data_IF_748120771657
#
_entry.id   IF_748120771657
#
_cell.length_a   1.000
_cell.length_b   1.000
_cell.length_c   1.000
_cell.angle_alpha   90.00
_cell.angle_beta   90.00
_cell.angle_gamma   90.00
#
_symmetry.space_group_name_H-M   'P 1'
#
loop_
_entity.id
_entity.type
_entity.pdbx_description
1 polymer ?
#
# COMPACT_ATOMS: atom_id res chain seq x y z
N UNK A 1 -4.29 -11.17 44.62
CA UNK A 1 -4.14 -12.03 43.50
C UNK A 1 -4.67 -11.41 42.49
N UNK A 2 -4.21 -10.62 41.61
CA UNK A 2 -4.78 -10.30 40.16
C UNK A 2 -4.88 -11.33 39.19
N UNK A 3 -6.07 -11.43 38.62
CA UNK A 3 -6.21 -12.25 37.80
C UNK A 3 -5.32 -12.85 36.40
N UNK A 4 -4.92 -13.84 35.77
CA UNK A 4 -4.04 -13.51 34.63
C UNK A 4 -4.77 -12.72 34.08
N UNK A 5 -3.87 -11.61 33.19
CA UNK A 5 -4.72 -10.80 32.19
C UNK A 5 -4.81 -11.89 30.89
N UNK A 6 -5.85 -12.50 30.29
CA UNK A 6 -6.45 -13.37 29.42
C UNK A 6 -5.10 -12.49 27.58
N UNK A 7 -4.49 -13.77 27.45
CA UNK A 7 -3.22 -12.97 26.40
C UNK A 7 -4.28 -12.86 25.46
N UNK A 8 -4.29 -11.42 25.08
CA UNK A 8 -4.96 -11.00 24.00
C UNK A 8 -5.13 -12.32 22.38
N UNK A 9 -6.18 -12.48 21.54
CA UNK A 9 -6.16 -13.32 20.51
C UNK A 9 -5.67 -12.80 19.35
N UNK A 10 -4.64 -13.58 19.18
CA UNK A 10 -4.04 -12.97 17.21
C UNK A 10 -4.64 -12.15 16.24
N UNK A 11 -4.87 -11.87 15.87
CA UNK A 11 -5.72 -11.31 14.69
C UNK A 11 -5.53 -11.63 13.29
N UNK A 12 -6.38 -11.80 12.51
CA UNK A 12 -6.18 -12.34 11.23
C UNK A 12 -6.32 -11.30 10.19
N UNK A 13 -5.17 -11.20 9.44
CA UNK A 13 -4.89 -10.02 8.44
C UNK A 13 -4.78 -10.89 6.99
N UNK A 14 -6.14 -10.50 6.63
CA UNK A 14 -6.03 -11.21 4.95
C UNK A 14 -5.10 -10.41 3.98
N UNK A 15 -4.43 -10.98 3.19
CA UNK A 15 -3.56 -10.52 2.31
C UNK A 15 -3.62 -11.28 0.86
N UNK A 16 -2.90 -10.50 -0.43
CA UNK A 16 -2.72 -11.56 -1.27
C UNK A 16 -1.66 -12.57 -1.81
N UNK A 17 -2.23 -13.86 -1.58
CA UNK A 17 -1.28 -14.56 -2.24
C UNK A 17 -0.90 -14.47 -3.41
N UNK A 18 0.83 -14.17 -3.57
CA UNK A 18 1.35 -13.68 -4.67
C UNK A 18 2.85 -14.92 -4.54
N UNK A 19 3.88 -14.55 -5.56
CA UNK A 19 5.06 -15.18 -5.89
C UNK A 19 5.96 -14.82 -4.23
N UNK A 20 5.83 -13.10 -4.17
CA UNK A 20 6.60 -12.52 -3.39
C UNK A 20 5.19 -11.43 -2.44
N UNK A 21 5.12 -11.34 -1.39
CA UNK A 21 3.77 -9.97 -1.36
C UNK A 21 4.54 -8.66 -1.35
N UNK A 22 3.76 -7.77 -2.13
CA UNK A 22 4.13 -6.76 -3.17
C UNK A 22 3.11 -5.35 -3.13
N UNK A 23 1.87 -6.08 -2.76
CA UNK A 23 0.47 -5.31 -3.12
C UNK A 23 0.35 -4.28 -2.38
N UNK A 24 0.50 -3.25 -2.51
CA UNK A 24 0.50 -2.10 -1.80
C UNK A 24 -0.11 -1.78 -0.77
N UNK A 25 -1.27 -1.85 -1.00
CA UNK A 25 -2.72 -1.88 0.39
C UNK A 25 -2.65 -2.82 1.15
N UNK A 26 -2.30 -4.15 0.93
CA UNK A 26 -1.62 -4.83 1.89
C UNK A 26 -0.44 -4.51 2.55
N UNK A 27 0.28 -4.23 2.47
CA UNK A 27 1.86 -3.98 2.62
C UNK A 27 1.82 -2.81 3.37
N UNK A 28 0.71 -1.81 3.62
CA UNK A 28 0.63 -0.55 4.19
C UNK A 28 -0.19 -0.98 5.27
N UNK A 29 -0.92 -2.36 5.92
CA UNK A 29 -1.79 -2.41 6.79
C UNK A 29 -0.47 -3.43 7.67
N UNK A 30 0.06 -4.20 6.88
CA UNK A 30 1.05 -4.97 7.62
C UNK A 30 2.54 -4.42 8.08
N UNK A 31 3.03 -2.98 7.83
CA UNK A 31 3.52 -2.05 8.00
C UNK A 31 2.65 -1.69 9.44
N UNK A 32 1.64 -1.04 9.30
CA UNK A 32 0.94 -0.75 10.63
C UNK A 32 0.70 -1.22 11.52
N UNK A 33 0.18 -2.76 11.44
CA UNK A 33 0.20 -4.14 12.39
C UNK A 33 1.29 -4.31 12.73
N UNK A 34 2.64 -3.99 12.10
CA UNK A 34 4.01 -4.35 12.96
C UNK A 34 4.37 -3.03 13.07
N UNK A 35 4.00 -2.11 13.22
CA UNK A 35 4.59 -0.72 13.51
C UNK A 35 3.60 -0.77 15.36
N UNK A 36 2.58 -1.19 15.27
CA UNK A 36 1.92 -1.46 16.52
C UNK A 36 2.41 -2.64 17.20
N UNK A 37 3.17 -3.60 16.67
CA UNK A 37 3.77 -4.35 17.33
C UNK A 37 2.82 -5.44 17.93
N UNK A 38 1.58 -5.49 16.75
CA UNK A 38 -0.08 -6.36 17.05
C UNK A 38 0.57 -7.86 16.62
N UNK A 39 0.18 -8.60 17.31
CA UNK A 39 -0.06 -9.88 17.57
C UNK A 39 -1.29 -10.43 16.07
N UNK A 40 -0.87 -10.92 14.82
CA UNK A 40 -1.90 -11.37 13.74
C UNK A 40 -1.02 -12.61 13.21
N UNK A 41 -1.81 -13.69 12.61
CA UNK A 41 -1.75 -14.30 11.71
C UNK A 41 -1.67 -13.73 9.75
N UNK A 42 -1.66 -14.20 8.96
CA UNK A 42 -1.93 -13.81 7.64
C UNK A 42 -2.73 -15.17 6.77
N UNK A 43 -3.89 -14.71 6.59
CA UNK A 43 -4.66 -15.53 5.72
C UNK A 43 -4.06 -14.60 4.63
N UNK A 44 -3.58 -16.05 3.24
CA UNK A 44 -2.90 -15.53 1.70
C UNK A 44 -4.57 -16.08 1.30
N UNK A 45 -5.02 -14.89 0.51
CA UNK A 45 -6.17 -15.47 -0.54
C UNK A 45 -5.54 -14.88 -2.18
N UNK A 46 -6.09 -16.03 -2.94
CA UNK A 46 -5.80 -15.53 -4.61
C UNK A 46 -6.52 -14.71 -4.96
N UNK A 47 -6.07 -13.90 -5.73
CA UNK A 47 -6.81 -12.73 -6.62
C UNK A 47 -8.27 -12.74 -7.33
N UNK A 48 -9.03 -14.31 -7.66
CA UNK A 48 -9.92 -14.42 -8.15
C UNK A 48 -10.57 -14.85 -6.79
N UNK A 49 -10.23 -14.99 -5.30
CA UNK A 49 -11.05 -15.29 -4.53
C UNK A 49 -11.23 -14.01 -3.53
N UNK A 50 -11.07 -12.66 -3.82
CA UNK A 50 -11.15 -11.95 -2.69
C UNK A 50 -12.22 -11.48 -2.89
N UNK A 51 -13.12 -11.35 -3.93
CA UNK A 51 -15.00 -10.79 -3.73
C UNK A 51 -15.27 -12.10 -3.33
N UNK A 52 -15.11 -13.43 -2.90
CA UNK A 52 -16.01 -14.30 -2.36
C UNK A 52 -15.45 -14.12 -1.12
N UNK A 53 -14.05 -14.14 -0.77
CA UNK A 53 -13.73 -13.87 0.89
C UNK A 53 -14.48 -12.48 1.50
N UNK A 54 -14.47 -11.35 0.96
CA UNK A 54 -15.27 -10.29 1.26
C UNK A 54 -16.67 -10.48 1.67
N UNK A 55 -17.14 -11.18 0.34
CA UNK A 55 -18.59 -11.27 1.05
C UNK A 55 -19.18 -12.23 1.83
N UNK A 56 -18.19 -13.05 2.15
CA UNK A 56 -18.17 -14.41 3.25
C UNK A 56 -18.08 -13.45 5.24
N UNK A 57 -17.25 -12.71 4.59
CA UNK A 57 -17.22 -12.11 6.16
C UNK A 57 -17.96 -10.58 6.40
N UNK A 58 -18.64 -10.65 5.36
CA UNK A 58 -19.77 -9.30 5.67
C UNK A 58 -18.93 -8.26 5.16
N UNK A 59 -17.57 -7.63 4.61
CA UNK A 59 -16.92 -6.39 4.64
C UNK A 59 -17.38 -6.40 3.10
N UNK A 60 -17.94 -5.17 2.81
CA UNK A 60 -18.58 -4.67 2.11
C UNK A 60 -16.86 -3.90 0.88
N UNK A 61 -17.38 -3.64 -0.44
CA UNK A 61 -16.47 -3.41 -1.43
C UNK A 61 -15.99 -1.75 -0.86
N UNK A 62 -15.25 -1.00 -0.92
CA UNK A 62 -14.32 -0.13 -0.49
C UNK A 62 -14.07 1.05 -1.81
N UNK A 63 -13.96 -0.11 -2.50
CA UNK A 63 -13.63 0.84 -4.30
C UNK A 63 -15.61 0.31 -5.65
N UNK A 64 -15.35 1.47 -6.30
CA UNK A 64 -16.37 1.05 -7.52
C UNK A 64 -15.21 1.88 -8.83
N UNK A 65 -15.97 0.53 -9.60
CA UNK A 65 -15.43 0.49 -11.28
C UNK A 65 -15.69 1.82 -11.97
N UNK A 66 -15.71 2.07 -13.00
CA UNK A 66 -16.03 3.73 -13.63
C UNK A 66 -17.86 3.80 -13.64
N UNK A 67 -17.77 2.14 -14.07
CA UNK A 67 -19.05 1.52 -14.51
C UNK A 67 -19.87 1.54 -13.29
N UNK A 68 -19.81 2.08 -11.82
CA UNK A 68 -20.10 1.96 -10.01
C UNK A 68 -20.34 0.24 -9.93
N UNK A 69 -19.95 -0.57 -10.31
CA UNK A 69 -20.00 -1.48 -10.37
C UNK A 69 -18.79 -1.84 -8.87
N UNK A 70 -19.25 -2.85 -7.59
CA UNK A 70 -18.11 -3.12 -6.71
C UNK A 70 -16.38 -3.39 -7.13
N UNK A 71 -15.68 -3.19 -6.70
CA UNK A 71 -14.24 -3.06 -6.76
C UNK A 71 -13.69 -4.16 -5.32
N UNK A 72 -13.83 -5.23 -5.37
CA UNK A 72 -13.70 -5.76 -3.83
C UNK A 72 -11.82 -5.92 -3.99
N UNK A 73 -11.47 -5.55 -3.03
CA UNK A 73 -9.66 -5.68 -2.93
C UNK A 73 -9.18 -6.30 -1.31
N UNK A 74 -7.94 -6.47 -1.36
CA UNK A 74 -7.35 -6.25 0.11
C UNK A 74 -6.44 -5.45 0.00
N UNK A 75 -6.32 -4.90 1.96
CA UNK A 75 -6.37 -5.64 2.81
C UNK A 75 -8.07 -5.80 3.38
N UNK A 76 -8.19 -6.55 4.12
CA UNK A 76 -8.82 -7.15 5.63
C UNK A 76 -8.11 -7.37 6.66
N UNK A 77 -8.69 -7.06 8.38
CA UNK A 77 -8.38 -7.07 9.28
C UNK A 77 -9.49 -7.48 10.03
N UNK A 78 -9.30 -8.65 10.24
CA UNK A 78 -10.56 -9.10 11.57
C UNK A 78 -9.54 -9.46 12.92
N UNK A 79 -10.31 -8.68 14.08
CA UNK A 79 -10.12 -8.22 15.58
C UNK A 79 -10.65 -8.89 16.08
N UNK A 80 -10.70 -10.49 17.11
CA UNK A 80 -11.55 -11.25 17.30
C UNK A 80 -11.47 -10.63 18.74
N UNK A 81 -10.75 -9.66 19.18
CA UNK A 81 -10.88 -9.07 20.60
C UNK A 81 -11.85 -8.34 21.16
N UNK A 82 -12.10 -7.59 19.57
CA UNK A 82 -13.38 -6.24 19.41
C UNK A 82 -14.56 -6.57 18.98
N UNK A 83 -14.32 -8.00 17.92
CA UNK A 83 -15.32 -8.35 17.27
C UNK A 83 -15.33 -7.31 15.72
N UNK A 84 -14.35 -6.79 15.15
CA UNK A 84 -14.48 -6.04 14.37
C UNK A 84 -13.89 -6.41 12.86
N UNK A 85 -14.16 -6.00 12.05
CA UNK A 85 -14.23 -6.35 10.77
C UNK A 85 -13.92 -5.41 10.09
N UNK A 86 -12.32 -4.83 9.75
CA UNK A 86 -12.20 -3.85 8.61
C UNK A 86 -11.63 -4.06 7.12
N UNK A 87 -12.65 -3.45 5.84
CA UNK A 87 -11.65 -3.85 4.83
C UNK A 87 -10.72 -2.12 4.68
N UNK A 88 -10.11 -2.34 3.86
CA UNK A 88 -8.99 -0.72 3.53
C UNK A 88 -8.05 -0.46 4.17
N UNK A 89 -6.94 -0.42 4.01
CA UNK A 89 -5.34 -0.17 4.70
C UNK A 89 -5.79 1.13 5.38
N UNK A 90 -6.32 2.18 4.98
CA UNK A 90 -6.09 3.15 5.52
C UNK A 90 -7.43 3.18 6.90
N UNK A 91 -8.57 2.62 6.57
CA UNK A 91 -9.59 2.54 7.85
C UNK A 91 -8.53 1.30 8.79
N UNK A 92 -7.95 0.50 8.47
CA UNK A 92 -6.68 -0.51 9.53
C UNK A 92 -6.02 -0.03 10.05
N UNK A 93 -5.89 1.28 9.93
CA UNK A 93 -4.24 2.03 10.56
C UNK A 93 -5.25 2.73 11.78
N UNK A 94 -6.63 3.51 10.85
CA UNK A 94 -7.65 4.07 11.97
C UNK A 94 -7.49 3.41 13.25
N UNK A 95 -8.29 2.53 12.85
CA UNK A 95 -9.04 1.33 13.58
C UNK A 95 -7.63 0.51 14.54
N UNK A 96 -5.99 0.87 14.19
CA UNK A 96 -5.30 0.26 15.35
C UNK A 96 -4.53 1.37 15.79
N UNK A 97 -5.24 2.90 15.35
CA UNK A 97 -4.38 3.98 16.27
C UNK A 97 -5.66 4.38 17.16
N UNK A 98 -6.73 3.54 17.46
CA UNK A 98 -8.00 4.35 18.18
C UNK A 98 -7.62 3.19 19.34
N UNK A 99 -8.01 1.89 18.65
CA UNK A 99 -7.54 0.48 19.57
C UNK A 99 -6.42 0.38 20.22
N UNK A 100 -5.39 0.57 19.91
CA UNK A 100 -4.13 0.22 20.11
C UNK A 100 -3.04 1.77 20.37
N UNK A 101 -3.88 2.87 21.15
CA UNK A 101 -2.47 4.07 20.72
C UNK A 101 -1.67 3.86 21.31
N UNK A 102 -0.68 2.80 22.29
CA UNK A 102 0.27 3.25 23.30
C UNK A 102 0.96 1.99 22.66
N UNK A 103 0.53 1.08 21.41
CA UNK A 103 1.42 -0.30 21.26
C UNK A 103 1.93 -0.01 20.25
N UNK A 104 3.55 -0.59 20.18
CA UNK A 104 4.41 -0.62 19.45
C UNK A 104 5.21 0.66 19.51
N UNK A 105 5.62 0.90 17.92
CA UNK A 105 6.68 2.44 18.09
C UNK A 105 5.56 3.58 18.20
N UNK A 106 4.30 3.80 18.71
CA UNK A 106 3.50 4.75 19.15
C UNK A 106 2.61 5.11 18.21
N UNK A 107 2.51 6.79 17.89
CA UNK A 107 1.23 7.36 16.81
C UNK A 107 1.72 6.90 15.48
N UNK A 108 0.64 6.22 15.17
CA UNK A 108 0.65 6.42 13.65
C UNK A 108 0.24 7.93 12.84
N UNK A 109 -0.61 8.87 13.43
CA UNK A 109 -0.96 9.90 12.94
C UNK A 109 -0.48 10.80 13.71
N UNK A 110 1.12 11.32 14.11
CA UNK A 110 1.32 12.12 14.66
C UNK A 110 1.15 13.36 14.13
N UNK A 111 0.83 14.69 14.66
CA UNK A 111 0.25 16.08 14.00
C UNK A 111 1.80 16.23 13.18
N UNK A 112 1.98 16.59 11.42
CA UNK A 112 2.51 17.11 10.25
C UNK A 112 1.91 17.47 9.46
N UNK A 113 2.83 18.81 8.68
CA UNK A 113 2.03 19.04 7.55
C UNK A 113 2.29 18.11 5.91
N UNK A 114 1.23 17.35 5.39
CA UNK A 114 1.44 16.84 4.25
C UNK A 114 0.71 17.21 3.35
N UNK A 115 1.37 18.40 2.58
CA UNK A 115 1.31 19.30 1.43
C UNK A 115 1.75 18.54 0.51
N UNK A 116 1.75 17.40 -0.19
CA UNK A 116 1.79 16.78 -1.51
C UNK A 116 0.22 16.69 -2.50
N UNK A 117 -0.13 17.39 -3.46
CA UNK A 117 -1.03 17.12 -4.37
C UNK A 117 -0.58 16.99 -5.71
N UNK A 118 -1.00 15.90 -6.11
CA UNK A 118 -0.98 15.10 -8.02
C UNK A 118 -2.49 15.07 -8.34
N UNK A 119 -2.28 16.42 -9.36
CA UNK A 119 -3.49 16.09 -10.51
C UNK A 119 -3.24 15.31 -11.65
N UNK A 120 -3.67 14.49 -11.88
CA UNK A 120 -3.73 13.34 -13.46
C UNK A 120 -4.99 12.80 -13.74
N UNK A 121 -5.11 13.35 -15.35
CA UNK A 121 -6.04 12.52 -15.44
C UNK A 121 -5.75 11.01 -16.25
N UNK A 122 -4.92 10.46 -15.90
CA UNK A 122 -4.74 8.94 -16.16
C UNK A 122 -4.55 8.52 -14.43
N UNK A 123 -4.56 9.33 -13.66
CA UNK A 123 -5.18 8.39 -12.07
C UNK A 123 -6.62 7.56 -12.53
N UNK A 124 -7.32 8.31 -13.34
CA UNK A 124 -8.76 7.85 -13.47
C UNK A 124 -8.83 6.61 -13.82
N UNK A 125 -7.92 5.55 -14.15
CA UNK A 125 -8.10 4.35 -14.73
C UNK A 125 -8.04 2.96 -13.87
N UNK A 126 -7.50 3.34 -12.63
CA UNK A 126 -7.93 2.70 -11.77
C UNK A 126 -8.56 2.83 -10.21
N UNK A 127 -9.59 2.07 -10.21
CA UNK A 127 -10.25 2.61 -8.68
C UNK A 127 -9.60 3.46 -7.65
N UNK A 128 -9.59 4.46 -6.90
CA UNK A 128 -9.64 4.51 -5.73
C UNK A 128 -10.59 4.32 -4.76
N UNK A 129 -9.89 4.18 -3.37
CA UNK A 129 -10.89 3.80 -2.21
C UNK A 129 -11.94 5.57 -2.33
N UNK A 130 -13.50 5.20 -2.22
CA UNK A 130 -14.35 6.66 -1.95
C UNK A 130 -13.83 6.89 -0.56
N UNK A 131 -13.52 8.17 -0.21
CA UNK A 131 -13.50 8.66 1.00
C UNK A 131 -14.17 9.66 1.57
N UNK A 132 -14.93 9.46 2.91
CA UNK A 132 -15.43 10.55 3.60
C UNK A 132 -15.09 10.84 4.66
N UNK A 133 -13.24 11.07 5.04
CA UNK A 133 -13.33 10.95 6.17
C UNK A 133 -13.00 12.18 6.67
N UNK A 134 -13.22 12.11 7.72
CA UNK A 134 -13.64 13.49 9.16
C UNK A 134 -12.63 13.18 10.08
N UNK A 135 -11.77 12.56 9.86
CA UNK A 135 -10.42 11.94 11.08
C UNK A 135 -9.52 11.85 10.27
N UNK A 136 -8.33 12.40 10.67
CA UNK A 136 -6.76 12.46 10.45
C UNK A 136 -6.61 12.72 8.91
N UNK A 137 -7.34 14.21 8.32
CA UNK A 137 -7.88 14.32 6.85
C UNK A 137 -6.65 14.73 6.53
N UNK A 138 -5.13 15.06 7.01
CA UNK A 138 -3.98 15.73 5.96
C UNK A 138 -3.97 14.16 5.68
N UNK A 139 -3.57 13.00 6.22
CA UNK A 139 -3.28 11.75 5.92
C UNK A 139 -4.07 11.31 4.73
N UNK A 140 -5.29 11.21 5.53
CA UNK A 140 -6.55 10.77 4.08
C UNK A 140 -5.82 11.49 3.03
N UNK A 141 -5.92 12.37 2.63
CA UNK A 141 -5.53 13.13 1.66
C UNK A 141 -4.24 13.11 0.47
N UNK A 142 -3.17 13.07 1.90
CA UNK A 142 -1.95 12.49 1.98
C UNK A 142 -1.72 11.18 0.77
N UNK A 143 -2.55 10.39 1.80
CA UNK A 143 -2.71 8.53 0.93
C UNK A 143 -3.40 8.39 -0.23
N UNK A 144 -4.40 9.24 -0.64
CA UNK A 144 -5.40 9.92 -1.92
C UNK A 144 -4.43 10.19 -3.06
N UNK A 145 -3.19 11.06 -2.62
CA UNK A 145 -2.71 11.73 -3.59
C UNK A 145 -1.27 10.88 -3.89
N UNK A 146 -0.83 10.38 -2.56
CA UNK A 146 0.44 9.64 -3.14
C UNK A 146 -0.14 7.76 -3.79
N UNK A 147 -1.18 7.44 -3.86
CA UNK A 147 -1.84 6.58 -3.91
C UNK A 147 -2.08 6.88 -5.94
N UNK A 148 -2.70 7.85 -6.41
CA UNK A 148 -2.71 8.60 -7.51
C UNK A 148 -1.56 8.58 -8.26
N UNK A 149 -0.28 9.39 -7.36
CA UNK A 149 0.50 9.19 -8.51
C UNK A 149 1.79 8.22 -8.40
N UNK A 150 1.34 7.24 -7.67
CA UNK A 150 2.11 5.99 -7.96
C UNK A 150 1.20 4.75 -8.76
N UNK A 151 0.15 5.03 -8.90
CA UNK A 151 -0.73 4.35 -9.75
C UNK A 151 -0.64 4.75 -11.49
N UNK A 152 -0.38 6.11 -11.56
CA UNK A 152 -0.69 6.56 -12.42
C UNK A 152 1.19 6.32 -13.64
N UNK A 153 2.28 5.36 -12.37
CA UNK A 153 3.56 5.14 -12.90
C UNK A 153 3.29 3.88 -12.85
N UNK A 154 2.14 2.76 -12.84
CA UNK A 154 2.32 1.51 -12.43
C UNK A 154 2.72 0.87 -14.09
N UNK A 155 2.42 1.26 -14.87
CA UNK A 155 3.08 0.71 -16.27
C UNK A 155 4.47 0.43 -16.65
N UNK A 156 5.24 1.12 -15.80
CA UNK A 156 6.58 0.65 -15.04
C UNK A 156 6.89 -0.75 -14.22
N UNK A 157 5.90 -0.78 -14.18
CA UNK A 157 5.88 -2.39 -13.21
C UNK A 157 4.83 -3.51 -13.58
N UNK A 158 3.82 -3.11 -13.84
CA UNK A 158 2.96 -4.20 -14.33
C UNK A 158 3.11 -5.42 -14.77
N UNK A 159 3.92 -5.31 -16.08
CA UNK A 159 4.49 -6.19 -16.91
C UNK A 159 5.32 -7.36 -16.04
N UNK A 160 5.75 -6.90 -15.08
CA UNK A 160 6.57 -7.86 -14.18
C UNK A 160 6.41 -8.18 -12.51
N UNK A 161 5.33 -7.98 -12.30
CA UNK A 161 3.84 -8.01 -11.18
C UNK A 161 4.54 -9.55 -10.42
N UNK A 162 5.25 -10.18 -9.86
CA UNK A 162 5.34 -11.57 -9.42
C UNK A 162 4.21 -12.65 -9.06
N UNK A 163 2.98 -12.41 -9.71
CA UNK A 163 1.94 -13.20 -9.46
C UNK A 163 2.06 -14.77 -9.08
N UNK A 164 1.50 -15.60 -8.24
CA UNK A 164 1.26 -16.57 -7.69
C UNK A 164 1.38 -17.77 -8.99
N UNK A 165 2.18 -18.39 -8.99
CA UNK A 165 2.10 -18.74 -10.07
C UNK A 165 1.00 -20.05 -10.68
N UNK A 166 -0.12 -20.88 -9.20
CA UNK A 166 -1.07 -21.52 -9.74
C UNK A 166 -1.91 -20.79 -10.09
N UNK A 167 -1.93 -19.18 -9.96
CA UNK A 167 -3.31 -18.69 -10.37
C UNK A 167 -2.85 -16.71 -11.08
N UNK A 168 -1.56 -17.46 -12.17
CA UNK A 168 -1.14 -15.90 -13.04
C UNK A 168 -1.63 -15.85 -13.93
N UNK A 169 -2.26 -16.85 -14.68
CA UNK A 169 -2.86 -16.74 -16.36
C UNK A 169 -4.26 -16.02 -15.96
N UNK A 170 -4.86 -16.80 -14.96
CA UNK A 170 -6.06 -16.28 -14.78
C UNK A 170 -6.06 -14.76 -14.09
N UNK A 171 -4.84 -14.53 -12.98
CA UNK A 171 -4.92 -13.37 -12.75
C UNK A 171 -4.36 -11.85 -13.97
N UNK A 172 -3.84 -12.55 -15.04
CA UNK A 172 -3.49 -11.81 -16.39
C UNK A 172 -4.59 -11.66 -17.25
N UNK A 173 -5.34 -12.71 -17.38
CA UNK A 173 -6.53 -12.69 -18.12
C UNK A 173 -7.92 -11.18 -17.29
N UNK A 174 -7.53 -11.32 -16.39
CA UNK A 174 -8.41 -10.14 -15.48
C UNK A 174 -7.98 -8.80 -15.20
N UNK A 175 -6.50 -9.00 -15.74
CA UNK A 175 -5.69 -7.74 -15.38
C UNK A 175 -6.46 -6.78 -17.01
N UNK A 176 -5.87 -7.89 -18.08
CA UNK A 176 -6.46 -7.39 -19.05
C UNK A 176 -7.49 -6.81 -19.60
N UNK A 177 -8.89 -8.08 -19.19
CA UNK A 177 -10.30 -7.72 -19.20
C UNK A 177 -10.49 -6.62 -18.45
N UNK A 178 -9.60 -5.75 -17.51
CA UNK A 178 -10.19 -4.71 -16.40
C UNK A 178 -9.93 -3.18 -17.06
N UNK A 179 -8.55 -3.73 -17.84
CA UNK A 179 -7.65 -2.85 -18.40
C UNK A 179 -8.09 -2.46 -19.80
N UNK A 180 -9.12 -3.05 -20.36
CA UNK A 180 -9.69 -2.94 -21.49
C UNK A 180 -8.51 -3.38 -23.20
N UNK A 181 -7.79 -3.63 -22.37
CA UNK A 181 -6.88 -4.19 -23.20
C UNK A 181 -7.44 -5.56 -24.04
N UNK A 182 -6.14 -5.98 -25.24
CA UNK A 182 -6.61 -6.80 -25.69
C UNK A 182 -5.70 -8.29 -25.55
N UNK A 183 -4.14 -8.26 -24.98
CA UNK A 183 -3.60 -9.07 -24.40
C UNK A 183 -2.39 -8.12 -23.28
N UNK A 184 -1.85 -9.54 -22.21
CA UNK A 184 -0.84 -9.34 -21.59
C UNK A 184 0.16 -8.33 -22.11
N UNK A 185 0.75 -8.47 -23.22
CA UNK A 185 1.60 -7.49 -24.41
C UNK A 185 1.64 -5.90 -24.00
N UNK A 186 0.05 -5.84 -24.24
CA UNK A 186 -0.45 -4.17 -24.32
C UNK A 186 0.08 -3.35 -22.92
N UNK A 187 0.05 -4.24 -21.95
CA UNK A 187 1.23 -3.64 -20.68
C UNK A 187 2.32 -2.96 -20.83
N UNK A 188 2.81 -3.73 -21.53
CA UNK A 188 4.71 -3.62 -21.98
C UNK A 188 5.13 -2.39 -22.99
N UNK A 189 5.67 -1.36 -21.91
CA UNK A 189 6.21 0.02 -22.46
C UNK A 189 8.00 -0.45 -22.45
N UNK A 190 8.56 0.13 -23.45
CA UNK A 190 9.80 -0.09 -24.13
C UNK A 190 10.44 0.92 -24.35
N UNK A 191 11.41 1.26 -24.63
CA UNK A 191 12.10 2.36 -25.22
C UNK A 191 11.58 3.31 -25.00
N UNK A 192 11.69 4.81 -25.81
CA UNK A 192 11.68 5.85 -25.57
C UNK A 192 10.22 6.32 -24.90
N UNK A 193 8.91 5.17 -25.17
CA UNK A 193 8.20 5.55 -24.13
C UNK A 193 8.48 5.12 -22.31
N UNK A 194 9.31 4.14 -22.13
CA UNK A 194 9.72 3.94 -21.15
C UNK A 194 10.25 4.77 -20.41
N UNK A 195 11.34 5.55 -21.33
CA UNK A 195 12.16 6.58 -20.46
C UNK A 195 11.47 7.97 -20.21
N UNK A 196 10.08 8.20 -20.89
CA UNK A 196 9.06 9.12 -20.52
C UNK A 196 8.53 8.71 -19.25
N UNK A 197 8.32 7.31 -19.07
CA UNK A 197 7.58 7.18 -17.85
C UNK A 197 8.64 7.43 -16.56
N UNK A 198 9.73 7.26 -17.33
CA UNK A 198 10.63 7.16 -16.13
C UNK A 198 11.25 8.63 -15.53
N UNK A 199 10.93 9.19 -16.61
CA UNK A 199 11.34 11.02 -16.19
C UNK A 199 10.38 11.51 -15.60
N UNK A 200 9.13 11.46 -15.92
CA UNK A 200 7.76 11.60 -15.31
C UNK A 200 7.91 10.89 -14.11
N UNK A 201 8.14 9.65 -13.65
CA UNK A 201 8.20 9.42 -12.42
C UNK A 201 8.98 9.80 -11.32
N UNK A 202 10.51 10.12 -11.86
CA UNK A 202 11.62 10.82 -11.47
C UNK A 202 10.93 12.19 -10.87
N UNK A 203 10.27 12.88 -11.64
CA UNK A 203 9.84 14.57 -11.69
C UNK A 203 8.73 14.17 -10.01
N UNK A 204 8.29 13.31 -10.08
CA UNK A 204 6.95 12.94 -8.90
C UNK A 204 7.36 12.71 -7.76
N UNK A 205 8.26 11.96 -8.14
CA UNK A 205 9.50 11.57 -6.60
C UNK A 205 10.21 12.62 -6.14
N UNK A 206 10.97 13.66 -7.35
CA UNK A 206 11.04 15.00 -6.59
C UNK A 206 10.27 16.03 -5.90
N UNK A 207 9.16 16.05 -6.24
CA UNK A 207 8.06 16.91 -5.85
C UNK A 207 7.40 16.10 -4.23
N UNK A 208 7.41 14.92 -4.33
CA UNK A 208 6.95 13.91 -3.07
C UNK A 208 8.39 14.39 -2.15
N UNK A 209 9.22 14.33 -2.85
CA UNK A 209 10.58 14.25 -2.07
C UNK A 209 11.02 15.18 -0.90
N UNK A 210 10.52 16.53 -1.70
CA UNK A 210 10.59 18.10 -0.97
C UNK A 210 9.86 17.65 0.80
N UNK A 211 8.91 16.69 1.04
CA UNK A 211 8.82 17.00 2.32
C UNK A 211 9.46 16.29 2.83
N UNK A 212 10.15 14.53 2.85
CA UNK A 212 11.47 14.26 3.17
C UNK A 212 12.52 14.78 3.42
N UNK A 213 12.88 15.95 2.91
CA UNK A 213 13.98 17.26 3.41
C UNK A 213 13.48 18.30 4.60
N UNK A 214 12.70 18.29 4.94
CA UNK A 214 11.86 19.20 6.12
C UNK A 214 12.73 18.72 7.13
N UNK A 215 13.22 17.33 7.29
CA UNK A 215 13.97 16.67 8.49
C UNK A 215 14.69 15.55 8.32
N UNK A 216 15.88 15.98 8.13
CA UNK A 216 16.65 14.83 7.29
C UNK A 216 18.05 14.46 8.69
N UNK A 217 17.59 14.44 9.95
CA UNK A 217 17.67 13.52 10.94
C UNK A 217 17.49 11.97 10.73
N UNK A 218 16.56 11.74 9.84
CA UNK A 218 16.26 10.18 9.55
C UNK A 218 15.80 9.92 8.05
N UNK A 219 15.46 8.70 7.90
CA UNK A 219 14.49 8.37 6.84
C UNK A 219 13.10 8.65 6.18
N UNK A 220 12.94 9.04 7.37
CA UNK A 220 11.32 9.57 7.69
C UNK A 220 11.03 10.66 7.82
N UNK A 221 9.82 11.14 7.29
CA UNK A 221 9.14 12.61 6.91
C UNK A 221 8.74 13.46 8.76
N UNK A 222 9.12 12.77 9.35
CA UNK A 222 9.53 13.37 10.93
C UNK A 222 10.97 12.89 11.38
N UNK A 223 12.04 12.60 10.61
CA UNK A 223 13.53 12.11 10.44
C UNK A 223 13.58 10.85 10.97
N UNK A 224 13.75 10.69 12.48
CA UNK A 224 14.13 9.71 12.91
C UNK A 224 12.62 8.55 13.38
N UNK A 225 11.35 9.46 13.14
CA UNK A 225 10.31 9.04 13.70
C UNK A 225 9.33 9.07 12.63
N UNK A 226 9.19 7.36 12.40
CA UNK A 226 8.10 7.21 11.40
C UNK A 226 6.99 7.08 11.86
N UNK A 227 5.88 7.29 10.88
CA UNK A 227 4.23 7.46 10.93
C UNK A 227 3.59 7.08 9.65
N UNK A 228 2.36 6.87 9.90
CA UNK A 228 1.52 6.39 8.85
C UNK A 228 1.70 6.69 7.33
N UNK A 229 1.62 7.96 7.02
CA UNK A 229 2.36 8.70 6.02
C UNK A 229 3.94 8.23 5.10
N UNK A 230 4.75 7.70 5.83
CA UNK A 230 5.95 6.89 5.58
C UNK A 230 5.31 5.40 4.82
N UNK A 231 4.54 4.70 5.98
CA UNK A 231 3.94 3.44 5.33
C UNK A 231 3.08 3.41 3.93
N UNK A 232 2.32 4.29 3.66
CA UNK A 232 1.95 4.97 2.50
C UNK A 232 2.78 4.76 1.64
N UNK A 233 4.21 5.98 1.50
CA UNK A 233 4.72 5.33 0.36
C UNK A 233 5.77 4.54 -0.08
N UNK A 234 5.86 3.95 1.70
CA UNK A 234 6.82 2.68 1.82
C UNK A 234 5.53 1.23 0.94
N UNK A 235 4.38 1.10 1.23
CA UNK A 235 3.55 0.04 0.31
C UNK A 235 3.85 0.04 -1.19
N UNK A 236 4.04 1.26 -1.56
CA UNK A 236 4.04 1.59 -3.21
C UNK A 236 5.94 0.87 -3.54
N UNK A 237 6.52 1.27 -2.65
CA UNK A 237 8.21 0.86 -2.92
C UNK A 237 8.93 -0.27 -2.91
N UNK A 238 7.35 -0.76 -1.72
CA UNK A 238 7.77 -2.75 -2.29
C UNK A 238 7.36 -3.17 -3.21
N UNK A 239 6.13 -2.43 -3.75
CA UNK A 239 5.40 -3.29 -5.11
C UNK A 239 7.11 -2.69 -6.38
N UNK A 240 7.23 -1.56 -6.24
CA UNK A 240 8.86 -1.25 -7.13
C UNK A 240 9.66 -2.11 -6.87
N UNK A 241 10.04 -2.12 -5.64
CA UNK A 241 11.17 -3.10 -5.55
C UNK A 241 11.09 -4.76 -6.21
N UNK A 242 9.93 -4.99 -5.75
CA UNK A 242 10.09 -6.54 -6.28
C UNK A 242 9.28 -7.04 -7.83
N UNK A 243 8.81 -5.42 -8.59
CA UNK A 243 8.42 -6.07 -10.06
C UNK A 243 9.44 -5.04 -10.92
N UNK A 244 10.26 -4.01 -10.20
CA UNK A 244 11.72 -3.26 -11.38
C UNK A 244 12.47 -4.40 -11.39
N UNK A 245 12.85 -4.62 -13.00
CA UNK A 245 14.45 -5.21 -12.74
C UNK A 245 15.02 -4.43 -11.39
N UNK A 246 16.19 -5.04 -11.72
CA UNK A 246 16.92 -5.02 -10.46
C UNK A 246 17.98 -3.70 -10.75
N UNK A 247 18.78 -3.19 -11.75
CA UNK A 247 19.55 -2.21 -12.15
C UNK A 247 18.44 -0.86 -12.31
N UNK A 248 16.78 -0.86 -12.44
CA UNK A 248 15.92 0.44 -12.09
C UNK A 248 15.92 0.57 -11.15
N UNK A 249 15.81 -0.60 -10.22
CA UNK A 249 15.48 -0.22 -8.51
C UNK A 249 16.38 0.42 -7.94
N UNK A 250 17.98 -0.08 -8.52
CA UNK A 250 18.69 0.45 -7.98
C UNK A 250 19.12 2.26 -8.33
N UNK A 251 18.58 2.42 -9.68
CA UNK A 251 18.37 3.46 -9.99
C UNK A 251 17.93 4.58 -9.17
N UNK A 252 16.61 4.06 -9.40
CA UNK A 252 15.26 4.64 -8.59
C UNK A 252 15.59 4.76 -7.24
N UNK A 253 16.15 3.72 -6.44
CA UNK A 253 16.18 4.09 -4.80
C UNK A 253 17.32 4.88 -4.43
N UNK A 254 18.23 5.08 -5.50
CA UNK A 254 19.36 6.09 -6.03
C UNK A 254 18.83 7.49 -6.18
N UNK A 255 17.86 7.67 -6.79
CA UNK A 255 17.34 9.42 -6.92
C UNK A 255 16.95 10.29 -6.11
N UNK A 256 16.99 11.27 -6.32
CA UNK A 256 16.80 12.66 -4.93
C UNK A 256 18.12 12.20 -3.91
N UNK A 257 19.19 12.07 -4.32
CA UNK A 257 19.93 11.85 -3.39
C UNK A 257 19.83 10.61 -2.27
N UNK A 258 18.96 9.87 -2.87
CA UNK A 258 18.54 8.41 -2.07
C UNK A 258 17.49 8.25 -1.05
N UNK A 259 16.42 9.18 -1.46
CA UNK A 259 15.42 9.42 0.21
C UNK A 259 14.73 8.43 -0.28
N UNK A 260 14.19 7.14 -1.24
CA UNK A 260 13.44 6.93 -1.46
C UNK A 260 13.97 5.45 -0.60
N UNK A 261 14.93 5.04 -1.39
CA UNK A 261 16.14 3.83 -0.99
C UNK A 261 16.12 3.59 0.66
N UNK A 262 16.61 4.85 1.17
CA UNK A 262 16.96 4.99 2.85
C UNK A 262 15.30 5.06 3.57
N UNK A 263 14.09 4.95 2.86
CA UNK A 263 13.04 5.35 3.41
C UNK A 263 12.50 3.78 3.16
N UNK A 264 12.89 2.94 1.76
CA UNK A 264 12.72 1.81 2.18
C UNK A 264 13.08 1.03 2.94
N UNK A 265 14.70 0.96 3.36
CA UNK A 265 15.33 -0.02 4.06
C UNK A 265 15.13 0.24 5.55
N UNK A 266 14.55 2.09 5.83
CA UNK A 266 14.30 2.12 7.37
C UNK A 266 12.81 1.61 7.53
N UNK A 267 12.02 1.23 6.43
CA UNK A 267 10.53 0.49 6.86
C UNK A 267 11.18 -1.12 7.12
N UNK A 268 12.16 -1.67 6.75
CA UNK A 268 12.16 -2.86 6.91
C UNK A 268 11.99 -3.51 8.36
N UNK A 269 12.59 -2.86 9.33
CA UNK A 269 12.09 -3.11 10.85
C UNK A 269 10.72 -3.57 11.05
N UNK A 270 9.54 -2.76 10.16
CA UNK A 270 8.43 -3.09 10.63
C UNK A 270 8.32 -3.98 8.88
N UNK A 271 8.63 -4.51 8.18
CA UNK A 271 8.54 -5.40 7.10
C UNK A 271 8.32 -7.24 7.02
N UNK A 272 8.13 -7.67 8.44
CA UNK A 272 8.01 -9.10 8.80
C UNK A 272 6.70 -9.34 8.19
N UNK A 273 6.78 -10.60 7.44
CA UNK A 273 5.97 -11.67 6.90
C UNK A 273 5.54 -12.47 8.08
N UNK A 274 4.52 -12.17 8.42
CA UNK A 274 3.95 -13.63 9.75
C UNK A 274 2.88 -14.53 9.00
#
# INVERSE_FOLDING_TARGET
MAAPSESSEAMIFYDIAMATPYAPNPWKSRLALNFKDIKYSTTWVHLPDIAQVRRTLGVPACRKFSDGTDFYTLPILVDPNTKSRIGDSFDIAIYLQKTYPDSGAGDLFPPQKLEFAFNNEFASLVPLSERNDIEYVDYSKFNTYVDAAFTAHVSLVVHNLPFHPATAEATKAEFVRRAGVTSWDDFQIKGEQRQKFKESFHTMLGDLGKLFLRDISGPFLLGKKASYADLIVGGWLRMMREALPKQEWEEISGWHGGIYGRLHDGLEKYAEVK
#
